data_IF_494083726124
#
_entry.id   IF_494083726124
#
_cell.length_a   1.000
_cell.length_b   1.000
_cell.length_c   1.000
_cell.angle_alpha   90.00
_cell.angle_beta   90.00
_cell.angle_gamma   90.00
#
_symmetry.space_group_name_H-M   'P 1'
#
loop_
_entity.id
_entity.type
_entity.pdbx_description
1 polymer ?
#
# COMPACT_ATOMS: atom_id res chain seq x y z
N UNK A 1 -11.97 -14.73 14.08
CA UNK A 1 -10.57 -15.53 12.95
C UNK A 1 -10.69 -14.44 12.60
N UNK A 2 -8.98 -13.52 12.83
CA UNK A 2 -9.13 -12.10 12.29
C UNK A 2 -9.00 -12.22 10.58
N UNK A 3 -9.79 -11.38 9.81
CA UNK A 3 -10.15 -11.52 8.28
C UNK A 3 -8.48 -10.32 7.77
N UNK A 4 -7.74 -11.35 7.19
CA UNK A 4 -6.17 -11.14 6.75
C UNK A 4 -6.85 -10.00 5.24
N UNK A 5 -7.26 -10.78 4.97
CA UNK A 5 -8.04 -9.78 3.87
C UNK A 5 -9.14 -9.84 3.18
N UNK A 6 -10.14 -9.37 2.03
CA UNK A 6 -11.17 -9.84 1.92
C UNK A 6 -11.18 -9.31 0.05
N UNK A 7 -12.27 -10.04 -0.71
CA UNK A 7 -12.40 -9.72 -2.37
C UNK A 7 -13.29 -8.39 -2.06
N UNK A 8 -13.49 -7.73 -3.25
CA UNK A 8 -14.22 -6.51 -2.90
C UNK A 8 -14.80 -6.29 -4.30
N UNK A 9 -14.69 -7.10 -4.98
CA UNK A 9 -14.90 -7.50 -6.11
C UNK A 9 -13.97 -7.27 -7.49
N UNK A 10 -13.93 -6.84 -9.08
CA UNK A 10 -13.58 -6.09 -10.27
C UNK A 10 -13.79 -4.87 -10.60
N UNK A 11 -12.57 -4.38 -10.31
CA UNK A 11 -12.44 -2.69 -11.26
C UNK A 11 -11.86 -3.08 -12.85
N UNK A 12 -12.48 -1.97 -13.19
CA UNK A 12 -11.68 -1.92 -14.67
C UNK A 12 -10.70 -0.89 -14.48
N UNK A 13 -9.27 -0.71 -14.87
CA UNK A 13 -8.29 0.64 -14.54
C UNK A 13 -9.03 1.79 -16.15
N UNK A 14 -9.10 2.59 -15.85
CA UNK A 14 -8.69 3.60 -16.73
C UNK A 14 -7.72 3.61 -18.28
N UNK A 15 -7.76 4.37 -19.27
CA UNK A 15 -6.97 4.18 -20.15
C UNK A 15 -5.68 4.95 -19.67
N UNK A 16 -4.82 4.16 -19.79
CA UNK A 16 -3.20 4.09 -19.69
C UNK A 16 -3.09 5.83 -19.79
N UNK A 17 -1.90 6.74 -19.22
CA UNK A 17 -1.56 7.77 -19.50
C UNK A 17 -0.28 8.10 -18.52
N UNK A 18 0.77 7.04 -18.34
CA UNK A 18 1.81 7.10 -17.80
C UNK A 18 1.84 7.60 -16.58
N UNK A 19 1.07 7.77 -15.93
CA UNK A 19 0.33 7.96 -14.57
C UNK A 19 1.62 7.56 -13.18
N UNK A 20 2.25 8.27 -12.47
CA UNK A 20 2.88 7.84 -11.28
C UNK A 20 2.72 8.89 -10.14
N UNK A 21 1.89 7.92 -9.19
CA UNK A 21 1.82 8.90 -7.80
C UNK A 21 2.41 8.16 -6.65
N UNK A 22 2.31 8.03 -5.67
CA UNK A 22 2.57 7.19 -4.72
C UNK A 22 2.31 8.16 -3.08
N UNK A 23 1.50 7.68 -2.39
CA UNK A 23 1.23 8.56 -1.37
C UNK A 23 0.18 9.55 -1.57
N UNK A 24 -0.47 9.96 -2.65
CA UNK A 24 -0.86 11.25 -2.52
C UNK A 24 -2.04 11.55 -2.04
N UNK A 25 -1.98 12.80 -1.11
CA UNK A 25 -3.61 12.68 0.10
C UNK A 25 -4.26 13.23 -0.89
N UNK A 26 -5.67 12.46 -0.62
CA UNK A 26 -6.83 13.36 -1.29
C UNK A 26 -8.21 13.01 -0.07
N UNK A 27 -9.44 13.89 0.14
CA UNK A 27 -10.28 13.38 0.54
C UNK A 27 -10.75 12.58 0.29
N UNK A 28 -11.45 11.54 0.84
CA UNK A 28 -12.33 10.66 0.15
C UNK A 28 -13.89 10.95 0.38
N UNK A 29 -14.60 10.64 -0.81
CA UNK A 29 -16.04 11.10 -0.89
C UNK A 29 -15.62 12.69 -1.77
N UNK A 30 -14.80 13.16 -1.74
CA UNK A 30 -14.58 14.58 -2.57
C UNK A 30 -13.77 14.72 -3.78
N UNK A 31 -14.72 14.33 -4.83
CA UNK A 31 -13.69 14.16 -6.03
C UNK A 31 -13.19 15.35 -6.61
N UNK A 32 -13.59 16.31 -6.19
CA UNK A 32 -12.84 17.53 -6.37
C UNK A 32 -11.51 17.83 -6.04
N UNK A 33 -10.90 16.99 -4.69
CA UNK A 33 -9.95 16.80 -3.80
C UNK A 33 -8.83 16.17 -4.43
N UNK A 34 -9.49 15.54 -5.92
CA UNK A 34 -8.59 14.66 -6.96
C UNK A 34 -8.10 15.19 -7.72
N UNK A 35 -6.66 15.78 -7.87
CA UNK A 35 -6.47 15.98 -9.34
C UNK A 35 -6.75 15.19 -10.67
N UNK A 36 -6.94 16.55 -12.00
CA UNK A 36 -7.69 15.96 -13.14
C UNK A 36 -7.65 14.88 -13.73
N UNK A 37 -5.97 14.77 -14.21
CA UNK A 37 -5.41 13.18 -14.34
C UNK A 37 -5.71 11.75 -13.90
N UNK A 38 -6.39 12.04 -12.69
CA UNK A 38 -6.67 11.09 -11.31
C UNK A 38 -7.79 10.70 -11.11
N UNK A 39 -8.52 11.77 -11.45
CA UNK A 39 -10.05 11.76 -11.76
C UNK A 39 -10.52 10.31 -11.90
N UNK A 40 -10.11 9.76 -12.86
CA UNK A 40 -10.78 8.29 -14.06
C UNK A 40 -10.39 7.13 -12.85
N UNK A 41 -9.33 7.41 -12.23
CA UNK A 41 -9.44 6.23 -11.23
C UNK A 41 -9.98 6.60 -9.88
N UNK A 42 -10.66 7.62 -9.35
CA UNK A 42 -11.33 7.93 -8.36
C UNK A 42 -12.96 7.10 -8.94
N UNK A 43 -13.07 7.79 -10.14
CA UNK A 43 -14.64 7.05 -10.54
C UNK A 43 -14.58 5.93 -10.69
N UNK A 44 -13.52 4.90 -11.33
CA UNK A 44 -13.78 3.56 -11.60
C UNK A 44 -12.88 2.99 -10.89
N UNK A 45 -12.07 3.09 -9.73
CA UNK A 45 -11.93 2.38 -8.70
C UNK A 45 -12.10 2.86 -7.26
N UNK A 46 -11.93 3.79 -7.09
CA UNK A 46 -11.67 4.52 -5.81
C UNK A 46 -13.37 4.06 -5.20
N UNK A 47 -14.33 4.82 -5.91
CA UNK A 47 -15.55 4.33 -5.95
C UNK A 47 -16.26 3.27 -5.53
N UNK A 48 -15.20 1.79 -5.84
CA UNK A 48 -15.99 1.05 -5.24
C UNK A 48 -15.23 0.30 -4.15
N UNK A 49 -14.21 0.71 -3.17
CA UNK A 49 -14.05 0.33 -2.26
C UNK A 49 -15.10 0.75 -1.09
N UNK A 50 -15.39 -0.29 -0.24
CA UNK A 50 -16.36 -0.32 0.63
C UNK A 50 -15.43 0.14 2.02
N UNK A 51 -15.51 1.70 1.70
CA UNK A 51 -15.14 2.40 2.85
C UNK A 51 -15.77 3.86 3.19
N UNK A 52 -17.30 3.41 3.10
CA UNK A 52 -17.97 4.63 3.51
C UNK A 52 -18.19 5.02 4.89
N UNK A 53 -16.92 4.47 6.33
CA UNK A 53 -16.60 5.10 7.37
C UNK A 53 -15.43 5.77 7.05
N UNK A 54 -15.18 6.25 6.07
CA UNK A 54 -13.41 6.96 5.66
C UNK A 54 -13.84 7.70 5.22
N UNK A 55 -15.44 8.30 5.04
CA UNK A 55 -15.67 9.68 4.30
C UNK A 55 -15.33 11.39 5.22
N UNK A 56 -14.60 11.96 4.08
CA UNK A 56 -14.17 13.05 5.14
C UNK A 56 -13.09 13.00 5.55
N UNK A 57 -12.41 11.95 5.27
CA UNK A 57 -11.16 11.89 6.26
C UNK A 57 -9.81 11.98 4.86
N UNK A 58 -8.90 12.05 4.94
CA UNK A 58 -7.82 11.79 4.07
C UNK A 58 -7.11 10.73 3.60
N UNK A 59 -7.30 9.96 2.51
CA UNK A 59 -6.58 8.84 2.22
C UNK A 59 -5.53 9.08 1.21
N UNK A 60 -4.89 7.92 0.88
CA UNK A 60 -3.63 8.05 -0.33
C UNK A 60 -3.42 7.33 -0.74
N UNK A 61 -3.34 7.97 -2.40
CA UNK A 61 -3.46 7.32 -3.38
C UNK A 61 -2.19 7.00 -3.76
N UNK A 62 -1.84 5.74 -4.93
CA UNK A 62 -0.81 5.42 -4.91
C UNK A 62 -1.74 4.70 -7.03
N UNK A 63 -1.24 5.31 -7.73
CA UNK A 63 -1.10 4.92 -8.83
C UNK A 63 0.24 4.80 -9.64
N UNK A 64 0.77 3.52 -10.36
CA UNK A 64 1.54 3.56 -11.20
C UNK A 64 1.70 3.03 -12.39
N UNK A 65 1.99 3.52 -13.34
CA UNK A 65 1.20 3.17 -15.01
C UNK A 65 2.96 3.21 -15.58
N UNK A 66 3.28 1.58 -15.95
CA UNK A 66 4.28 1.94 -16.71
C UNK A 66 4.60 0.33 -17.70
N UNK A 67 5.09 0.25 -18.31
CA UNK A 67 5.48 -0.72 -19.17
C UNK A 67 6.52 -1.29 -18.52
N UNK A 68 6.63 -2.77 -18.52
CA UNK A 68 7.00 -4.34 -17.58
C UNK A 68 7.66 -5.07 -18.45
N UNK A 69 8.66 -5.00 -18.68
CA UNK A 69 9.51 -6.48 -19.24
C UNK A 69 8.61 -7.87 -18.84
N UNK A 70 9.00 -8.81 -19.23
CA UNK A 70 8.95 -10.25 -18.84
C UNK A 70 10.01 -10.50 -18.08
N UNK A 71 9.58 -11.23 -16.80
CA UNK A 71 9.99 -11.16 -15.82
C UNK A 71 10.99 -10.50 -14.43
N UNK A 72 10.05 -9.05 -14.65
CA UNK A 72 10.72 -8.04 -14.42
C UNK A 72 9.71 -7.58 -13.16
N UNK A 73 9.54 -6.87 -11.88
CA UNK A 73 8.56 -6.58 -10.84
C UNK A 73 8.65 -5.09 -11.52
N UNK A 74 7.06 -4.80 -11.12
CA UNK A 74 7.00 -3.11 -10.98
C UNK A 74 7.10 -2.52 -9.81
N UNK A 75 6.99 -3.24 -8.55
CA UNK A 75 6.87 -2.56 -7.24
C UNK A 75 8.39 -3.47 -6.23
N UNK A 76 8.43 -3.64 -5.52
CA UNK A 76 9.54 -4.34 -4.47
C UNK A 76 9.06 -5.62 -4.30
N UNK A 77 9.71 -6.40 -4.82
CA UNK A 77 9.65 -7.92 -4.52
C UNK A 77 9.88 -8.28 -3.33
N UNK A 78 9.46 -9.36 -3.04
CA UNK A 78 10.06 -10.25 -1.52
C UNK A 78 8.79 -9.79 -0.79
N UNK A 79 8.57 -10.83 0.02
CA UNK A 79 7.75 -10.88 0.89
C UNK A 79 7.33 -10.02 2.21
N UNK A 80 6.07 -9.25 1.73
CA UNK A 80 6.29 -7.95 3.17
C UNK A 80 5.00 -7.75 3.59
N UNK A 81 4.65 -7.05 4.86
CA UNK A 81 3.56 -6.26 5.57
C UNK A 81 3.80 -5.02 5.36
N UNK A 82 2.76 -3.74 5.27
CA UNK A 82 2.88 -2.57 5.49
C UNK A 82 3.27 -1.88 6.23
N UNK A 83 3.00 -2.69 7.86
CA UNK A 83 2.71 -2.20 8.93
C UNK A 83 4.55 -2.08 9.01
N UNK A 84 5.42 -1.85 8.60
CA UNK A 84 6.79 -2.03 8.90
C UNK A 84 7.21 -1.39 10.85
N UNK A 85 8.76 -1.62 10.89
CA UNK A 85 9.30 -1.19 12.30
C UNK A 85 9.71 0.21 11.99
N UNK A 86 9.87 1.02 13.03
CA UNK A 86 10.11 2.75 12.86
C UNK A 86 11.48 2.44 13.18
N UNK A 87 11.96 3.27 12.35
CA UNK A 87 13.63 4.12 13.14
C UNK A 87 13.22 5.08 13.67
N UNK A 88 14.11 5.30 14.75
CA UNK A 88 14.08 6.82 15.48
C UNK A 88 12.95 7.18 16.16
N UNK A 89 13.25 7.52 17.79
CA UNK A 89 13.17 8.69 18.47
C UNK A 89 11.10 8.18 19.11
N UNK A 90 10.91 7.07 18.46
CA UNK A 90 9.66 6.24 19.47
C UNK A 90 10.35 5.67 20.73
N UNK A 91 9.57 5.30 21.46
CA UNK A 91 10.02 4.41 22.85
C UNK A 91 9.75 2.98 22.15
N UNK A 92 10.78 1.91 22.59
CA UNK A 92 10.25 -0.11 21.77
C UNK A 92 8.95 -0.03 21.46
N UNK A 93 8.24 0.03 21.18
CA UNK A 93 6.74 -0.53 20.81
C UNK A 93 5.83 0.32 20.44
N UNK A 94 6.18 1.35 19.61
CA UNK A 94 5.37 2.59 18.77
C UNK A 94 5.91 2.27 17.46
N UNK A 95 4.57 1.82 16.96
CA UNK A 95 4.69 1.73 15.46
C UNK A 95 4.06 2.49 14.88
N UNK A 96 4.52 2.62 13.25
CA UNK A 96 3.83 3.07 12.02
C UNK A 96 2.33 2.84 11.89
N UNK A 97 1.46 3.30 11.61
CA UNK A 97 0.19 2.40 11.57
C UNK A 97 0.12 3.15 9.86
N UNK A 98 0.02 1.84 8.76
CA UNK A 98 -0.49 1.77 7.61
C UNK A 98 -1.84 1.68 7.24
N UNK A 99 -3.00 2.40 7.46
CA UNK A 99 -4.34 2.69 7.66
C UNK A 99 -4.72 1.49 8.46
N UNK A 100 -4.12 0.77 9.29
CA UNK A 100 -4.22 0.17 10.70
C UNK A 100 -5.69 -0.53 10.54
N UNK A 101 -5.97 -1.41 9.71
CA UNK A 101 -6.96 -2.12 9.25
C UNK A 101 -7.82 -3.33 10.36
N UNK A 102 -8.79 -3.02 10.61
CA UNK A 102 -9.49 -4.26 11.51
C UNK A 102 -10.25 -4.46 11.11
N UNK A 103 -10.16 -6.14 11.84
CA UNK A 103 -11.52 -7.18 11.02
C UNK A 103 -12.72 -6.96 10.95
N UNK A 104 -13.84 -6.13 11.24
CA UNK A 104 -15.05 -6.37 11.43
C UNK A 104 -16.07 -5.80 10.20
N UNK A 105 -15.27 -4.40 9.97
CA UNK A 105 -16.34 -3.59 8.84
C UNK A 105 -15.62 -2.84 7.81
N UNK A 106 -14.02 -3.17 7.15
CA UNK A 106 -13.37 -2.78 6.53
C UNK A 106 -13.00 -1.24 6.95
N UNK A 107 -12.96 -0.91 8.28
CA UNK A 107 -12.23 0.31 9.46
C UNK A 107 -10.62 0.30 8.97
N UNK A 108 -10.60 1.05 8.35
CA UNK A 108 -8.79 1.21 7.94
C UNK A 108 -8.26 0.29 6.79
N UNK A 109 -7.53 -0.25 6.51
CA UNK A 109 -6.21 -1.06 5.48
C UNK A 109 -6.18 -0.25 4.27
N UNK A 110 -5.84 -1.78 3.26
CA UNK A 110 -5.45 -1.21 2.66
C UNK A 110 -6.14 -1.84 1.11
N UNK A 111 -6.28 -0.95 0.24
CA UNK A 111 -7.36 -1.44 -0.74
C UNK A 111 -6.10 -1.58 -2.15
N UNK A 112 -5.99 -3.11 -2.43
CA UNK A 112 -4.85 -3.20 -3.70
C UNK A 112 -6.35 -3.48 -5.16
N UNK A 113 -5.06 -3.55 -6.23
CA UNK A 113 -5.56 -4.19 -7.65
C UNK A 113 -4.76 -3.88 -8.15
N UNK A 114 -4.14 -4.95 -9.42
CA UNK A 114 -3.42 -4.75 -10.88
C UNK A 114 -3.95 -5.17 -12.01
N UNK A 115 -3.95 -4.24 -13.06
CA UNK A 115 -4.38 -4.17 -14.39
C UNK A 115 -4.06 -5.92 -15.19
N UNK A 116 -2.76 -6.67 -14.33
CA UNK A 116 -2.01 -7.58 -14.89
C UNK A 116 -2.21 -8.72 -14.01
N UNK A 117 -3.07 -9.61 -13.85
CA UNK A 117 -2.81 -10.75 -13.55
C UNK A 117 -1.63 -11.72 -12.94
N UNK A 118 -1.80 -12.23 -11.56
CA UNK A 118 -0.77 -13.08 -11.51
C UNK A 118 0.72 -11.83 -11.00
N UNK A 119 0.39 -10.95 -11.17
CA UNK A 119 1.66 -9.88 -10.46
C UNK A 119 1.60 -9.61 -9.10
N UNK A 120 0.65 -10.03 -8.42
CA UNK A 120 0.29 -9.50 -6.60
C UNK A 120 -0.14 -11.35 -6.54
N UNK A 121 0.62 -11.56 -5.01
CA UNK A 121 0.18 -12.58 -4.51
C UNK A 121 -0.13 -12.40 -2.56
N UNK A 122 -0.87 -12.54 -2.28
CA UNK A 122 -1.49 -12.53 -0.90
C UNK A 122 -1.67 -13.89 0.21
N UNK A 123 -1.46 -13.56 1.35
CA UNK A 123 -1.58 -14.59 2.03
C UNK A 123 -2.44 -14.63 2.84
N UNK A 124 -3.44 -15.33 3.33
CA UNK A 124 -4.36 -15.32 4.23
C UNK A 124 -4.02 -15.45 5.80
N UNK A 125 -2.80 -14.70 6.07
CA UNK A 125 -2.35 -14.68 7.40
C UNK A 125 -2.68 -13.41 8.12
N UNK A 126 -2.18 -13.42 8.88
CA UNK A 126 -2.11 -12.07 9.41
C UNK A 126 -1.27 -12.01 10.87
N UNK A 127 0.34 -11.16 10.17
CA UNK A 127 1.49 -11.49 10.41
C UNK A 127 1.14 -10.19 12.10
N UNK A 128 1.84 -11.21 13.67
CA UNK A 128 1.87 -10.80 15.13
C UNK A 128 2.76 -9.16 14.75
N UNK A 129 2.93 -8.76 16.13
CA UNK A 129 3.84 -7.57 16.07
C UNK A 129 4.85 -7.72 17.04
N UNK A 130 4.88 -9.13 17.20
CA UNK A 130 6.07 -9.17 18.31
C UNK A 130 7.69 -8.51 17.59
N UNK A 131 8.31 -8.55 18.90
CA UNK A 131 9.40 -7.72 18.00
C UNK A 131 10.13 -8.81 17.38
N UNK A 132 11.02 -8.47 16.70
CA UNK A 132 11.59 -9.43 15.44
C UNK A 132 11.28 -10.13 14.69
N UNK A 133 9.68 -10.24 14.62
CA UNK A 133 8.85 -11.08 13.26
C UNK A 133 8.84 -10.19 12.30
N UNK A 134 9.15 -8.27 12.45
CA UNK A 134 8.43 -7.89 11.28
C UNK A 134 9.65 -6.56 11.11
N UNK A 135 10.62 -6.61 10.20
CA UNK A 135 11.73 -5.49 9.99
C UNK A 135 11.26 -4.15 9.74
N UNK A 136 12.29 -3.51 9.93
CA UNK A 136 11.98 -1.87 9.47
C UNK A 136 11.20 -1.43 8.17
N UNK A 137 11.19 -2.30 7.39
CA UNK A 137 10.68 -1.77 6.01
C UNK A 137 9.41 -3.09 5.83
N UNK A 138 9.20 -3.68 6.57
CA UNK A 138 8.01 -4.58 6.64
C UNK A 138 8.44 -6.15 5.93
N UNK A 139 9.24 -6.14 5.26
CA UNK A 139 10.09 -7.56 5.02
C UNK A 139 9.78 -8.46 6.52
N UNK A 140 9.37 -10.14 6.01
CA UNK A 140 8.94 -10.98 6.93
C UNK A 140 9.42 -12.07 5.65
N UNK A 141 10.22 -12.01 4.69
CA UNK A 141 10.38 -13.24 3.86
C UNK A 141 10.86 -13.75 4.73
N UNK A 142 11.46 -14.37 5.75
CA UNK A 142 12.04 -15.23 6.85
C UNK A 142 10.88 -16.04 7.52
N UNK A 143 9.78 -15.35 7.27
CA UNK A 143 8.47 -16.33 7.60
C UNK A 143 7.83 -17.25 6.53
N UNK A 144 8.48 -16.81 5.18
CA UNK A 144 7.39 -17.42 4.27
C UNK A 144 7.37 -19.10 4.27
N UNK A 145 8.25 -19.72 4.97
CA UNK A 145 7.95 -21.16 5.61
C UNK A 145 6.94 -21.82 6.04
N UNK A 146 6.43 -20.20 7.03
CA UNK A 146 5.40 -21.05 7.79
C UNK A 146 3.71 -20.37 7.20
N UNK A 147 3.94 -19.63 5.97
CA UNK A 147 2.69 -19.56 5.49
C UNK A 147 2.03 -20.11 4.80
N UNK A 148 0.32 -20.25 4.46
CA UNK A 148 0.24 -21.45 3.60
C UNK A 148 0.27 -20.94 2.21
N UNK A 149 -0.23 -21.57 1.28
CA UNK A 149 -0.27 -21.65 -0.24
C UNK A 149 -1.19 -19.64 -0.09
N UNK A 150 -0.01 -19.50 -0.87
CA UNK A 150 -0.64 -18.15 -1.49
C UNK A 150 -1.34 -17.45 -2.43
N UNK A 151 -2.42 -16.89 -2.37
CA UNK A 151 -3.25 -16.55 -3.84
C UNK A 151 -2.95 -15.33 -4.49
N UNK A 152 -2.79 -16.18 -5.95
CA UNK A 152 -2.43 -15.07 -6.73
C UNK A 152 -3.66 -14.35 -7.42
N UNK A 153 -3.95 -12.99 -7.34
CA UNK A 153 -4.89 -11.87 -8.25
C UNK A 153 -4.61 -11.80 -9.19
N UNK A 154 -5.81 -12.16 -9.84
CA UNK A 154 -6.80 -12.07 -11.34
C UNK A 154 -6.36 -10.37 -11.72
N UNK A 155 -6.44 -9.96 -12.82
CA UNK A 155 -5.82 -8.95 -13.49
C UNK A 155 -7.76 -7.98 -13.06
N UNK A 156 -7.40 -6.55 -12.73
CA UNK A 156 -8.60 -5.97 -12.68
C UNK A 156 -8.99 -6.69 -10.97
N UNK A 157 -8.69 -7.75 -10.09
CA UNK A 157 -9.32 -7.89 -8.78
C UNK A 157 -8.88 -7.02 -7.79
N UNK A 158 -10.31 -6.25 -7.14
CA UNK A 158 -9.83 -5.56 -6.10
C UNK A 158 -9.76 -5.98 -4.91
N UNK A 159 -8.94 -6.22 -4.17
CA UNK A 159 -8.88 -6.17 -2.49
C UNK A 159 -9.04 -5.42 -1.27
N UNK A 160 -9.05 -5.77 -0.21
CA UNK A 160 -8.68 -5.28 0.79
C UNK A 160 -7.60 -6.19 1.56
N UNK A 161 -7.20 -5.63 2.35
CA UNK A 161 -6.04 -6.23 3.11
C UNK A 161 -5.84 -5.35 4.23
N UNK A 162 -5.42 -6.07 5.47
CA UNK A 162 -4.97 -5.25 6.73
C UNK A 162 -3.75 -5.32 6.64
N UNK A 163 -2.86 -3.62 7.02
CA UNK A 163 -2.03 -3.28 7.26
C UNK A 163 -0.92 -4.64 7.64
N UNK A 164 -1.32 -5.70 8.17
CA UNK A 164 -0.44 -7.06 8.91
C UNK A 164 -0.19 -8.18 7.47
N UNK A 165 -0.79 -8.12 6.59
CA UNK A 165 -1.26 -9.16 5.40
C UNK A 165 0.20 -9.38 5.14
N UNK A 166 0.67 -10.73 5.11
CA UNK A 166 1.23 -10.93 4.00
C UNK A 166 0.79 -10.59 2.07
N UNK A 167 1.72 -9.95 2.05
CA UNK A 167 1.91 -10.00 0.35
C UNK A 167 3.11 -9.71 -0.49
N UNK A 168 3.04 -9.53 -1.81
CA UNK A 168 4.37 -9.55 -2.48
C UNK A 168 4.13 -9.20 -3.83
N UNK A 169 5.04 -8.88 -4.76
CA UNK A 169 4.69 -8.61 -6.17
C UNK A 169 5.65 -9.92 -6.80
N UNK A 170 5.19 -9.75 -7.86
CA UNK A 170 5.70 -11.11 -8.40
C UNK A 170 5.97 -10.53 -9.89
N UNK A 171 7.25 -11.12 -10.39
CA UNK A 171 7.11 -10.91 -12.15
C UNK A 171 6.59 -11.17 -13.04
N UNK A 172 6.32 -10.16 -13.84
CA UNK A 172 5.20 -10.33 -15.16
C UNK A 172 5.75 -11.55 -15.35
N UNK A 173 4.83 -12.53 -16.08
CA UNK A 173 4.95 -13.30 -16.90
C UNK A 173 5.06 -13.14 -18.31
N UNK A 174 5.02 -12.68 -19.11
CA UNK A 174 4.82 -11.72 -20.09
C UNK A 174 5.15 -9.84 -20.09
N UNK A 175 5.96 -9.34 -21.40
CA UNK A 175 5.98 -7.68 -21.36
C UNK A 175 4.97 -7.27 -21.87
N UNK A 176 4.40 -6.12 -20.92
CA UNK A 176 3.04 -5.60 -20.84
C UNK A 176 3.05 -4.57 -20.25
N UNK A 177 2.07 -3.18 -20.71
CA UNK A 177 1.66 -1.99 -19.88
C UNK A 177 0.68 -2.27 -18.68
N UNK A 178 1.45 -2.12 -17.69
CA UNK A 178 0.91 -2.81 -16.40
C UNK A 178 0.48 -1.40 -15.60
N UNK A 179 -0.70 -1.28 -14.99
CA UNK A 179 -1.61 -0.20 -13.88
C UNK A 179 -1.48 -0.70 -12.77
N UNK A 180 -0.96 -0.36 -11.55
CA UNK A 180 -0.73 -0.75 -10.12
C UNK A 180 -1.81 0.11 -9.26
N UNK A 181 -2.37 -0.16 -8.59
CA UNK A 181 -3.33 0.68 -7.75
C UNK A 181 -3.28 0.06 -5.83
N UNK A 182 -3.17 1.24 -5.55
CA UNK A 182 -3.33 0.88 -3.89
C UNK A 182 -4.01 2.44 -3.41
N UNK A 183 -4.78 2.07 -2.51
CA UNK A 183 -5.36 3.21 -1.89
C UNK A 183 -5.01 2.98 0.18
N UNK A 184 -4.49 3.78 0.63
CA UNK A 184 -4.37 3.16 2.19
C UNK A 184 -5.35 4.56 2.49
N UNK A 185 -6.22 3.70 3.52
CA UNK A 185 -6.87 4.58 4.58
C UNK A 185 -6.43 5.69 5.28
N UNK A 186 -7.24 6.28 6.03
CA UNK A 186 -6.69 7.70 7.21
C UNK A 186 -5.62 7.24 8.11
N UNK A 187 -5.26 6.03 8.79
CA UNK A 187 -4.95 5.82 9.96
C UNK A 187 -3.41 5.55 9.28
N UNK A 188 -2.89 6.51 8.90
CA UNK A 188 -1.40 6.39 8.84
C UNK A 188 -0.29 7.62 9.47
N UNK A 189 0.73 7.00 10.46
CA UNK A 189 1.55 7.44 11.03
C UNK A 189 2.66 8.46 10.65
N UNK A 190 2.60 7.94 9.45
CA UNK A 190 4.22 8.81 9.10
C UNK A 190 3.78 8.90 7.31
N UNK A 191 4.20 10.08 6.50
CA UNK A 191 4.36 10.62 5.05
C UNK A 191 5.75 10.77 4.84
N UNK A 192 6.51 9.93 3.62
CA UNK A 192 8.14 9.99 3.27
C UNK A 192 7.79 11.56 2.32
N UNK A 193 8.47 12.35 2.52
CA UNK A 193 8.24 13.64 1.72
C UNK A 193 9.08 13.05 0.26
N UNK A 194 10.11 12.68 0.93
CA UNK A 194 11.25 11.98 -0.69
C UNK A 194 10.38 11.05 -1.49
N UNK A 195 9.71 10.66 -1.33
CA UNK A 195 8.88 9.02 -2.18
C UNK A 195 7.31 8.91 -1.95
N UNK A 196 6.75 10.19 -1.85
CA UNK A 196 5.38 10.30 -1.94
C UNK A 196 5.07 11.63 -2.76
N UNK A 197 4.03 11.43 -3.33
CA UNK A 197 3.12 12.63 -3.99
C UNK A 197 2.27 13.59 -3.46
N UNK A 198 3.17 15.01 -3.06
CA UNK A 198 2.23 16.34 -2.36
C UNK A 198 0.66 16.06 -3.28
N UNK A 199 -0.17 16.39 -2.94
CA UNK A 199 -1.29 17.16 -3.34
C UNK A 199 -1.25 18.35 -2.87
N UNK A 200 -1.96 19.78 -3.97
CA UNK A 200 -1.48 21.20 -3.51
C UNK A 200 -2.88 21.27 -2.89
N UNK A 201 -4.28 20.60 -3.36
CA UNK A 201 -5.44 20.61 -3.01
C UNK A 201 -5.93 20.33 -1.99
N UNK A 202 -4.60 19.41 -0.77
CA UNK A 202 -5.14 18.75 0.36
C UNK A 202 -3.92 18.67 1.23
N UNK A 203 -4.00 19.48 2.49
CA UNK A 203 -2.26 19.25 3.36
C UNK A 203 -3.05 18.00 4.37
N UNK A 204 -1.48 17.57 4.46
CA UNK A 204 -1.73 16.81 5.39
C UNK A 204 -2.60 16.59 7.00
N UNK A 205 -3.29 15.68 7.34
CA UNK A 205 -3.73 15.59 8.89
C UNK A 205 -2.40 15.81 9.73
N UNK A 206 -2.92 17.21 10.96
CA UNK A 206 -1.64 17.74 11.88
C UNK A 206 -1.16 16.17 12.79
N UNK A 207 -1.45 15.14 12.78
CA UNK A 207 -0.99 13.60 13.34
C UNK A 207 -0.12 13.00 12.89
N UNK A 208 -0.13 13.22 11.15
CA UNK A 208 0.99 12.63 10.42
C UNK A 208 2.03 13.58 10.81
N UNK A 209 3.46 12.57 10.68
CA UNK A 209 4.62 12.62 10.49
C UNK A 209 5.25 12.67 9.20
N UNK A 210 5.63 14.10 8.66
CA UNK A 210 6.07 13.89 7.71
C UNK A 210 7.50 13.86 8.13
N UNK A 211 8.12 13.04 7.58
CA UNK A 211 9.80 12.45 7.31
C UNK A 211 10.58 12.46 6.11
N UNK A 212 11.43 13.71 6.25
CA UNK A 212 12.45 14.11 5.48
C UNK A 212 13.51 13.02 5.24
N UNK A 213 14.09 12.91 3.94
CA UNK A 213 15.03 11.81 3.98
C UNK A 213 14.31 11.07 3.10
N UNK A 214 15.23 10.04 2.75
CA UNK A 214 15.06 8.80 1.95
C UNK A 214 15.01 7.59 3.45
N UNK A 215 13.61 6.72 3.16
CA UNK A 215 13.32 5.72 3.94
C UNK A 215 14.17 4.33 3.52
N UNK A 216 15.36 4.57 2.07
CA UNK A 216 16.41 3.53 2.10
C UNK A 216 17.85 4.20 2.43
N UNK A 217 18.58 5.19 3.08
CA UNK A 217 19.56 5.43 3.58
C UNK A 217 19.99 4.19 4.14
N UNK A 218 21.07 4.01 4.31
CA UNK A 218 21.59 2.69 5.56
C UNK A 218 22.03 4.14 6.72
N UNK A 219 22.17 3.39 7.49
CA UNK A 219 23.11 4.40 8.43
C UNK A 219 24.25 3.64 8.05
N UNK A 220 25.19 3.96 7.16
CA UNK A 220 26.63 4.26 7.45
C UNK A 220 27.35 5.03 8.11
N UNK A 221 27.97 4.02 8.95
CA UNK A 221 29.33 4.69 9.80
C UNK A 221 28.83 5.59 11.64
N UNK A 222 28.48 4.82 12.40
CA UNK A 222 28.95 4.71 13.70
C UNK A 222 29.78 3.27 14.30
N UNK A 223 30.54 3.32 13.18
CA UNK A 223 31.94 2.22 13.72
C UNK A 223 33.02 2.60 13.26
N UNK A 224 33.75 3.38 13.77
CA UNK A 224 35.08 3.52 14.12
C UNK A 224 35.64 4.52 14.82
N UNK A 225 35.94 4.17 16.35
CA UNK A 225 36.95 4.67 17.44
C UNK A 225 36.37 5.15 18.20
#
# INVERSE_FOLDING_TARGET
GAVAFSFCGRVTFPKPADRNVNMMPFVMGERASVPEELKAYYDQIVTKCPMSNEWGEVCYLTVQESFIEMGQTQRRGGLHVEAGGTQGSFAPGVMANWGGGLDEEYHGGIFLASSVECTTEVFEDVVDHEYGTVNQHGDIEHLRRYLGEGILLDAGELIWLTDRTPHEALPQGRSSYRQFFRLVTSNISLWFEEHSTPNPLVELPSHVQVVRGSKFQKEEDSACK
#
